data_IF_712730695059
#
_entry.id   IF_712730695059
#
_cell.length_a   1.000
_cell.length_b   1.000
_cell.length_c   1.000
_cell.angle_alpha   90.00
_cell.angle_beta   90.00
_cell.angle_gamma   90.00
#
_symmetry.space_group_name_H-M   'P 1'
#
loop_
_entity.id
_entity.type
_entity.pdbx_description
1 polymer ?
#
# COMPACT_ATOMS: atom_id res chain seq x y z
N UNK A 1 -1.65 -39.42 53.28
CA UNK A 1 -2.89 -40.49 53.83
C UNK A 1 -3.84 -39.77 54.99
N UNK A 2 -4.94 -38.99 54.80
CA UNK A 2 -6.01 -38.92 56.16
C UNK A 2 -7.10 -38.44 55.28
N UNK A 3 -8.06 -38.95 55.00
CA UNK A 3 -9.55 -38.58 54.21
C UNK A 3 -10.65 -37.60 55.36
N UNK A 4 -11.00 -36.53 54.67
CA UNK A 4 -11.69 -35.48 55.54
C UNK A 4 -12.73 -35.68 54.34
N UNK A 5 -13.98 -36.28 54.23
CA UNK A 5 -14.95 -36.33 53.62
C UNK A 5 -16.17 -35.13 54.63
N UNK A 6 -16.43 -34.21 53.86
CA UNK A 6 -17.70 -33.56 54.25
C UNK A 6 -18.49 -33.66 53.46
N UNK A 7 -20.08 -33.73 53.68
CA UNK A 7 -21.07 -34.08 52.85
C UNK A 7 -21.94 -32.89 53.59
N UNK A 8 -22.95 -33.08 52.97
CA UNK A 8 -24.44 -31.86 53.32
C UNK A 8 -24.73 -30.71 52.76
N UNK A 9 -25.37 -29.94 52.13
CA UNK A 9 -26.64 -30.54 51.74
C UNK A 9 -27.20 -29.29 50.91
N UNK A 10 -28.13 -30.34 50.25
CA UNK A 10 -29.00 -29.15 49.35
C UNK A 10 -29.82 -28.20 49.92
N UNK A 11 -30.13 -27.10 48.90
CA UNK A 11 -31.11 -26.36 49.18
C UNK A 11 -31.56 -25.67 48.10
N UNK A 12 -32.79 -26.30 47.30
CA UNK A 12 -33.43 -25.46 46.27
C UNK A 12 -34.58 -25.00 46.37
N UNK A 13 -34.15 -23.89 46.13
CA UNK A 13 -35.23 -22.52 45.99
C UNK A 13 -35.41 -21.92 44.20
N UNK A 14 -36.23 -22.37 43.90
CA UNK A 14 -36.87 -22.25 42.35
C UNK A 14 -37.90 -20.78 42.90
N UNK A 15 -37.53 -19.91 41.48
CA UNK A 15 -38.40 -18.79 41.42
C UNK A 15 -39.73 -19.28 40.42
N UNK A 16 -40.87 -18.80 40.03
CA UNK A 16 -42.21 -18.88 39.26
C UNK A 16 -41.79 -18.05 38.28
N UNK A 17 -41.73 -18.00 36.76
CA UNK A 17 -41.85 -16.85 36.23
C UNK A 17 -40.99 -17.05 34.93
N UNK A 18 -41.38 -17.63 34.32
CA UNK A 18 -41.66 -18.06 33.02
C UNK A 18 -41.55 -16.32 31.91
N UNK A 19 -40.75 -15.44 31.69
CA UNK A 19 -41.07 -14.64 30.33
C UNK A 19 -40.92 -15.66 29.34
N UNK A 20 -42.10 -15.67 28.53
CA UNK A 20 -42.18 -16.56 26.97
C UNK A 20 -40.73 -16.38 26.47
N UNK A 21 -40.48 -17.47 25.72
CA UNK A 21 -39.35 -17.53 24.12
C UNK A 21 -40.33 -16.34 23.39
N UNK A 22 -39.41 -15.40 23.21
CA UNK A 22 -39.60 -14.76 22.37
C UNK A 22 -38.55 -14.90 20.85
N UNK A 23 -39.30 -15.78 20.10
CA UNK A 23 -38.85 -15.94 19.11
C UNK A 23 -38.00 -15.17 18.19
N UNK A 24 -36.45 -15.70 18.14
CA UNK A 24 -35.78 -14.82 17.32
C UNK A 24 -36.07 -14.96 15.63
N UNK A 25 -36.78 -14.64 15.50
CA UNK A 25 -37.96 -14.15 14.04
C UNK A 25 -38.00 -12.87 13.73
N UNK A 26 -36.99 -12.69 12.81
CA UNK A 26 -37.05 -11.31 11.96
C UNK A 26 -36.73 -10.05 12.66
N UNK A 27 -35.23 -10.14 12.86
CA UNK A 27 -34.21 -9.12 12.53
C UNK A 27 -33.10 -9.25 12.26
N UNK A 28 -33.05 -10.08 11.00
CA UNK A 28 -31.42 -10.42 10.55
C UNK A 28 -31.32 -9.91 9.33
N UNK A 29 -32.51 -9.22 8.39
CA UNK A 29 -32.60 -9.12 7.13
C UNK A 29 -32.06 -7.59 6.08
N UNK A 30 -31.91 -6.35 7.79
CA UNK A 30 -31.54 -5.07 7.38
C UNK A 30 -30.26 -4.84 7.37
N UNK A 31 -29.62 -5.98 7.58
CA UNK A 31 -27.91 -5.16 7.98
C UNK A 31 -27.17 -5.72 7.07
N UNK A 32 -27.39 -6.71 6.00
CA UNK A 32 -26.68 -7.57 4.74
C UNK A 32 -26.48 -6.73 3.54
N UNK A 33 -27.17 -5.44 3.36
CA UNK A 33 -27.14 -5.24 2.21
C UNK A 33 -25.89 -3.53 2.54
N UNK A 34 -25.76 -3.06 3.78
CA UNK A 34 -24.86 -2.00 4.03
C UNK A 34 -23.53 -2.55 4.04
N UNK A 35 -23.31 -3.62 4.46
CA UNK A 35 -21.81 -4.25 4.44
C UNK A 35 -21.30 -4.67 3.10
N UNK A 36 -22.03 -4.90 2.16
CA UNK A 36 -21.81 -4.94 0.70
C UNK A 36 -21.40 -4.25 0.18
N UNK A 37 -22.52 -2.96 0.38
CA UNK A 37 -22.06 -1.38 0.08
C UNK A 37 -20.77 -0.99 0.06
N UNK A 38 -20.65 -0.80 1.12
CA UNK A 38 -18.95 -0.32 2.06
C UNK A 38 -17.89 -1.45 1.35
N UNK A 39 -17.98 -2.18 0.53
CA UNK A 39 -17.14 -2.81 0.70
C UNK A 39 -16.80 -2.52 -1.49
N UNK A 40 -17.86 -2.13 -1.94
CA UNK A 40 -17.59 -1.71 -3.15
C UNK A 40 -17.83 -0.25 -3.42
N UNK A 41 -17.77 0.58 -2.19
CA UNK A 41 -16.81 1.90 -2.51
C UNK A 41 -14.98 1.88 -1.83
N UNK A 42 -14.10 0.21 -1.79
CA UNK A 42 -12.84 -0.05 -1.88
C UNK A 42 -12.15 0.51 -3.36
N UNK A 43 -11.34 1.51 -3.03
CA UNK A 43 -10.34 1.78 -4.15
C UNK A 43 -8.93 2.03 -4.28
N UNK A 44 -8.17 1.62 -5.09
CA UNK A 44 -6.55 1.42 -4.68
C UNK A 44 -6.00 0.38 -3.55
N UNK A 45 -4.92 1.06 -3.54
CA UNK A 45 -4.13 -0.11 -2.25
C UNK A 45 -3.40 0.97 -1.66
N UNK A 46 -3.34 0.48 -0.39
CA UNK A 46 -2.47 1.06 0.84
C UNK A 46 -1.27 0.50 1.04
N UNK A 47 0.27 0.98 1.21
CA UNK A 47 1.15 0.46 0.96
C UNK A 47 1.34 0.63 3.21
N UNK A 48 2.04 -0.55 4.02
CA UNK A 48 2.26 -0.37 5.23
C UNK A 48 3.55 -1.11 5.18
N UNK A 49 4.57 -0.77 6.09
CA UNK A 49 5.77 -1.06 6.55
C UNK A 49 5.43 -2.16 7.92
N UNK A 50 5.64 -3.29 7.51
CA UNK A 50 5.57 -4.15 8.91
C UNK A 50 6.20 -3.74 10.08
N UNK A 51 7.51 -3.66 9.97
CA UNK A 51 8.28 -2.74 10.66
C UNK A 51 9.16 -1.92 10.11
N UNK A 52 10.36 -1.12 11.31
CA UNK A 52 10.72 -0.05 10.98
C UNK A 52 12.02 -0.45 10.02
N UNK A 53 12.64 -1.32 10.01
CA UNK A 53 13.60 -2.24 8.80
C UNK A 53 12.90 -1.88 7.91
N UNK A 54 11.85 -2.09 7.28
CA UNK A 54 11.36 -2.15 6.10
C UNK A 54 10.82 -0.48 5.33
N UNK A 55 10.96 0.35 6.32
CA UNK A 55 10.21 1.38 6.04
C UNK A 55 10.50 2.00 4.99
N UNK A 56 11.85 1.96 5.23
CA UNK A 56 12.72 2.67 3.26
C UNK A 56 12.11 2.38 2.14
N UNK A 57 12.05 0.73 2.12
CA UNK A 57 11.41 -0.32 0.70
C UNK A 57 10.23 0.25 0.84
N UNK A 58 9.06 0.33 1.82
CA UNK A 58 7.99 0.39 1.82
C UNK A 58 7.42 1.99 1.43
N UNK A 59 8.46 3.30 1.73
CA UNK A 59 8.38 4.52 0.80
C UNK A 59 8.66 4.46 -0.31
N UNK A 60 9.45 3.47 -0.52
CA UNK A 60 10.06 3.34 -2.28
C UNK A 60 9.03 2.27 -3.32
N UNK A 61 8.30 1.55 -2.40
CA UNK A 61 7.07 0.84 -3.12
C UNK A 61 5.93 1.98 -3.50
N UNK A 62 5.34 2.34 -1.94
CA UNK A 62 4.18 3.78 -2.08
C UNK A 62 4.70 4.82 -3.39
N UNK A 63 6.02 5.30 -3.47
CA UNK A 63 6.22 6.20 -4.21
C UNK A 63 6.08 5.37 -5.77
N UNK A 64 6.66 4.18 -6.05
CA UNK A 64 6.08 3.49 -6.81
C UNK A 64 4.33 3.30 -7.70
N UNK A 65 3.42 3.05 -6.57
CA UNK A 65 2.28 2.51 -6.54
C UNK A 65 1.59 3.79 -6.88
N UNK A 66 1.36 4.73 -6.05
CA UNK A 66 0.75 6.05 -6.33
C UNK A 66 1.35 7.14 -7.39
N UNK A 67 2.32 6.59 -8.28
CA UNK A 67 2.18 7.24 -9.31
C UNK A 67 1.08 6.68 -10.23
N UNK A 68 0.56 5.29 -10.17
CA UNK A 68 -0.60 4.99 -11.01
C UNK A 68 -1.72 5.96 -10.15
N UNK A 69 -2.79 6.64 -11.19
CA UNK A 69 -3.76 7.00 -10.46
C UNK A 69 -5.38 5.83 -9.79
N UNK A 70 -5.13 5.17 -10.90
CA UNK A 70 -5.58 4.38 -10.12
C UNK A 70 -5.37 3.14 -8.74
N UNK A 71 -4.19 3.18 -8.62
CA UNK A 71 -3.94 2.83 -7.34
C UNK A 71 -3.84 3.68 -6.13
N UNK A 72 -4.05 4.86 -6.54
CA UNK A 72 -4.11 5.74 -5.36
C UNK A 72 -5.07 5.18 -4.44
N UNK A 73 -4.86 5.63 -2.74
CA UNK A 73 -5.89 5.61 -2.02
C UNK A 73 -6.27 7.08 -1.83
N UNK A 74 -7.83 6.57 -1.01
CA UNK A 74 -8.31 7.96 -0.80
C UNK A 74 -7.96 8.86 0.50
N UNK A 75 -6.88 8.22 1.15
CA UNK A 75 -6.20 8.82 2.36
C UNK A 75 -5.43 9.99 2.20
N UNK A 76 -4.87 10.98 2.90
CA UNK A 76 -4.06 12.11 2.98
C UNK A 76 -2.71 11.46 3.30
N UNK A 77 -1.83 12.33 2.76
CA UNK A 77 -0.43 12.34 2.62
C UNK A 77 0.24 12.04 4.19
N UNK A 78 -0.41 12.22 5.11
CA UNK A 78 0.18 12.23 6.69
C UNK A 78 0.22 10.91 7.00
N UNK A 79 -1.23 10.31 6.26
CA UNK A 79 -1.18 8.88 6.83
C UNK A 79 -0.42 7.93 5.95
N UNK A 80 -0.71 8.43 4.87
CA UNK A 80 0.73 7.44 3.90
C UNK A 80 2.24 7.06 4.08
N UNK A 81 2.30 8.58 4.66
CA UNK A 81 3.61 8.22 5.16
C UNK A 81 3.89 7.66 6.66
N UNK A 82 2.82 7.40 7.28
CA UNK A 82 2.78 7.21 8.79
C UNK A 82 2.72 5.04 8.76
N UNK A 83 1.84 5.03 7.63
CA UNK A 83 1.77 3.35 6.96
C UNK A 83 2.86 3.31 6.56
N UNK A 84 3.80 3.67 5.50
CA UNK A 84 4.96 3.81 4.67
C UNK A 84 5.88 3.65 5.93
N UNK A 85 5.55 4.01 7.16
CA UNK A 85 6.86 3.53 8.37
C UNK A 85 7.74 5.03 8.96
N UNK A 86 6.81 6.09 8.34
CA UNK A 86 7.46 7.21 9.04
C UNK A 86 6.90 7.74 10.13
N UNK A 87 7.45 8.28 10.91
CA UNK A 87 6.96 8.69 12.07
C UNK A 87 6.09 9.98 12.55
N UNK A 88 4.91 10.11 12.95
CA UNK A 88 4.22 10.95 13.10
C UNK A 88 4.97 12.09 13.30
N UNK A 89 4.47 13.33 12.86
CA UNK A 89 4.96 14.54 13.70
C UNK A 89 4.39 14.60 15.14
N UNK A 90 4.98 15.29 15.59
CA UNK A 90 4.08 15.56 17.12
C UNK A 90 2.74 16.05 17.47
N UNK A 91 2.67 17.00 15.87
CA UNK A 91 1.95 18.30 16.02
C UNK A 91 0.47 17.06 15.05
N UNK A 92 0.99 16.21 14.27
CA UNK A 92 -0.01 15.27 13.78
C UNK A 92 -1.76 15.00 14.32
N UNK A 93 -2.76 14.87 13.79
CA UNK A 93 -3.96 14.42 14.10
C UNK A 93 -3.89 13.45 14.61
N UNK A 94 -4.35 12.96 15.67
CA UNK A 94 -4.68 11.64 16.26
C UNK A 94 -5.02 10.60 15.64
N UNK A 95 -6.15 10.73 14.48
CA UNK A 95 -5.91 9.48 13.45
C UNK A 95 -4.48 9.39 12.75
N UNK A 96 -3.76 9.94 12.70
CA UNK A 96 -2.71 9.98 11.88
C UNK A 96 -1.51 8.87 12.77
N UNK A 97 -1.90 9.57 14.33
CA UNK A 97 -0.90 8.58 15.64
C UNK A 97 -1.34 7.16 15.78
N UNK A 98 -2.99 6.90 16.13
CA UNK A 98 -3.29 6.33 15.81
C UNK A 98 -3.05 4.77 15.07
N UNK A 99 -2.73 5.43 13.43
CA UNK A 99 -2.41 5.03 12.22
C UNK A 99 -1.76 4.20 12.39
N UNK A 100 -0.21 5.22 12.93
CA UNK A 100 1.13 4.47 13.18
C UNK A 100 1.48 3.66 14.12
N UNK A 101 0.23 3.70 15.39
CA UNK A 101 0.26 2.66 16.47
C UNK A 101 -0.60 1.39 15.73
N UNK A 102 -1.35 1.47 15.33
CA UNK A 102 -2.17 -0.05 14.51
C UNK A 102 -1.10 -0.83 13.44
N UNK A 103 -0.41 0.24 12.78
CA UNK A 103 0.57 -0.23 12.05
C UNK A 103 1.64 -1.14 13.09
N UNK A 104 2.22 -0.57 13.58
CA UNK A 104 3.33 -1.20 14.71
C UNK A 104 2.95 -2.14 15.43
N UNK A 105 1.29 -2.01 15.66
CA UNK A 105 0.87 -3.14 16.45
C UNK A 105 0.27 -4.57 15.59
N UNK A 106 0.23 -4.28 14.37
CA UNK A 106 0.25 -5.17 12.83
C UNK A 106 1.23 -5.98 13.09
N UNK A 107 2.89 -5.00 13.18
CA UNK A 107 3.91 -5.72 13.47
C UNK A 107 4.34 -6.94 14.35
N UNK A 108 4.32 -6.50 15.41
CA UNK A 108 4.45 -7.40 16.26
C UNK A 108 3.57 -8.29 16.66
N UNK A 109 2.47 -8.68 15.91
CA UNK A 109 1.38 -9.41 16.42
C UNK A 109 1.79 -10.78 16.50
N UNK A 110 1.88 -11.53 17.20
CA UNK A 110 2.55 -13.11 17.93
C UNK A 110 2.12 -14.05 16.55
N UNK A 111 0.68 -13.54 16.20
CA UNK A 111 0.15 -14.52 14.96
C UNK A 111 -0.66 -13.64 13.51
N UNK A 112 0.04 -14.59 12.52
CA UNK A 112 -0.75 -14.47 11.00
C UNK A 112 -1.95 -13.67 10.77
N UNK A 113 -2.89 -14.53 11.69
CA UNK A 113 -4.66 -14.56 11.44
C UNK A 113 -4.61 -12.98 12.36
N UNK A 114 -4.07 -12.73 13.37
CA UNK A 114 -4.16 -11.16 14.11
C UNK A 114 -3.53 -10.29 13.21
N UNK A 115 -2.44 -10.30 12.72
CA UNK A 115 -1.62 -9.67 11.93
C UNK A 115 -2.74 -9.03 10.51
N UNK A 116 -3.23 -10.18 9.83
CA UNK A 116 -3.95 -9.72 8.76
C UNK A 116 -5.45 -9.29 9.19
N UNK A 117 -5.49 -9.48 10.11
CA UNK A 117 -7.12 -9.04 10.47
C UNK A 117 -6.64 -7.52 10.93
N UNK A 118 -5.60 -7.27 11.88
CA UNK A 118 -5.06 -5.57 11.79
C UNK A 118 -5.25 -5.05 10.43
N UNK A 119 -4.14 -5.47 9.72
CA UNK A 119 -4.20 -5.09 8.16
C UNK A 119 -5.13 -4.72 7.27
N UNK A 120 -6.41 -5.66 7.42
CA UNK A 120 -7.64 -5.98 6.61
C UNK A 120 -8.18 -4.69 7.09
N UNK A 121 -8.34 -4.47 8.72
CA UNK A 121 -9.22 -3.43 9.52
C UNK A 121 -8.45 -1.75 9.05
N UNK A 122 -7.18 -1.85 8.86
CA UNK A 122 -5.88 -0.62 8.29
C UNK A 122 -6.61 -0.52 6.99
N UNK A 123 -6.57 -1.15 6.33
CA UNK A 123 -7.03 -0.84 4.87
C UNK A 123 -8.79 -0.48 4.64
N UNK A 124 -9.45 -1.28 5.39
CA UNK A 124 -11.07 -0.40 5.06
C UNK A 124 -11.33 0.47 5.84
N UNK A 125 -10.36 0.81 6.91
CA UNK A 125 -10.40 2.43 7.46
C UNK A 125 -10.13 3.25 6.85
N UNK A 126 -8.88 3.02 5.41
CA UNK A 126 -8.05 3.59 4.54
C UNK A 126 -9.28 3.86 3.19
N UNK A 127 -9.96 2.86 3.31
CA UNK A 127 -10.96 3.03 1.69
C UNK A 127 -10.40 2.01 0.91
N UNK A 128 -9.33 1.34 1.30
CA UNK A 128 -8.27 0.55 0.13
C UNK A 128 -8.84 -0.92 0.08
N UNK A 129 -9.08 -1.43 -1.55
CA UNK A 129 -9.40 -2.27 -2.06
C UNK A 129 -7.96 -3.58 -1.18
N UNK A 130 -7.39 -3.03 -1.61
CA UNK A 130 -5.83 -3.74 -1.28
C UNK A 130 -4.82 -2.89 -0.02
N UNK A 131 -4.02 -4.00 0.58
CA UNK A 131 -2.93 -3.76 1.60
C UNK A 131 -1.56 -4.53 0.89
N UNK A 132 -1.24 -3.39 0.87
CA UNK A 132 0.73 -4.04 0.49
C UNK A 132 1.59 -3.85 1.49
N UNK A 133 1.67 -5.06 2.44
CA UNK A 133 2.55 -5.28 3.39
C UNK A 133 3.85 -5.10 3.05
N UNK A 134 4.49 -4.94 3.64
CA UNK A 134 6.21 -4.82 2.94
C UNK A 134 7.02 -5.11 4.68
N UNK A 135 7.45 -6.40 4.48
CA UNK A 135 8.46 -6.99 5.32
C UNK A 135 9.59 -7.16 4.92
N UNK A 136 10.71 -7.27 5.85
CA UNK A 136 12.30 -7.28 5.32
C UNK A 136 12.97 -8.49 6.04
N UNK A 137 13.04 -9.57 5.56
CA UNK A 137 13.74 -10.78 5.86
C UNK A 137 15.03 -10.91 5.30
N UNK A 138 16.28 -11.18 5.82
CA UNK A 138 17.19 -11.02 5.47
C UNK A 138 18.18 -10.23 4.97
N UNK A 139 17.71 -9.17 5.22
CA UNK A 139 18.49 -7.93 4.07
C UNK A 139 17.76 -7.77 3.05
N UNK A 140 16.20 -8.20 2.75
CA UNK A 140 15.38 -8.56 1.34
C UNK A 140 14.22 -8.38 2.00
N UNK A 141 13.61 -7.08 0.85
CA UNK A 141 12.11 -6.44 1.26
C UNK A 141 11.49 -7.30 0.29
N UNK A 142 10.11 -7.41 0.97
CA UNK A 142 9.60 -8.74 0.34
C UNK A 142 7.56 -7.75 0.57
N UNK A 143 7.13 -7.37 -0.50
CA UNK A 143 6.03 -7.31 -0.38
C UNK A 143 4.83 -8.31 -0.50
N UNK A 144 3.54 -8.41 0.69
CA UNK A 144 2.38 -9.74 0.76
C UNK A 144 1.25 -8.80 -0.22
N UNK A 145 0.41 -8.48 -0.82
CA UNK A 145 -0.33 -8.24 -0.90
C UNK A 145 -1.89 -8.94 -0.55
N UNK A 146 -2.51 -8.33 0.79
CA UNK A 146 -3.76 -8.56 1.13
C UNK A 146 -5.06 -7.95 0.70
N UNK A 147 -6.14 -9.02 0.32
CA UNK A 147 -7.48 -8.55 -0.27
C UNK A 147 -8.21 -7.52 1.16
N UNK A 148 -8.60 -6.79 1.15
CA UNK A 148 -9.61 -6.30 2.65
C UNK A 148 -10.44 -6.80 2.70
N UNK A 149 -11.28 -6.71 2.03
CA UNK A 149 -12.88 -7.72 1.40
C UNK A 149 -13.13 -9.14 2.47
N UNK A 150 -11.58 -10.29 2.06
CA UNK A 150 -12.00 -11.14 2.43
C UNK A 150 -10.93 -11.42 3.86
N UNK A 151 -10.06 -10.43 3.93
CA UNK A 151 -8.96 -10.55 5.09
C UNK A 151 -7.81 -11.65 4.16
N UNK A 152 -7.61 -11.89 2.90
CA UNK A 152 -6.80 -13.02 2.54
C UNK A 152 -5.39 -12.49 1.40
N UNK A 153 -4.51 -12.89 1.45
CA UNK A 153 -3.23 -12.49 0.67
C UNK A 153 -3.32 -13.31 -0.76
N UNK A 154 -3.18 -12.58 -1.59
CA UNK A 154 -3.11 -13.39 -2.99
C UNK A 154 -1.93 -13.64 -2.93
N UNK A 155 -1.54 -14.87 -4.00
CA UNK A 155 -0.83 -15.50 -4.06
C UNK A 155 0.31 -14.99 -5.08
N UNK A 156 1.00 -13.57 -4.58
CA UNK A 156 1.34 -12.99 -5.18
C UNK A 156 2.18 -12.29 -4.18
N UNK A 157 3.70 -12.51 -4.44
CA UNK A 157 5.05 -11.83 -3.67
C UNK A 157 5.96 -11.14 -4.60
N UNK A 158 5.50 -10.10 -4.35
CA UNK A 158 6.98 -8.67 -5.06
C UNK A 158 8.20 -8.62 -4.43
N UNK A 159 9.35 -9.34 -5.03
CA UNK A 159 10.69 -8.78 -4.27
C UNK A 159 11.42 -7.35 -4.71
N UNK A 160 12.00 -6.85 -3.49
CA UNK A 160 12.26 -5.48 -4.36
C UNK A 160 13.79 -5.86 -4.83
N UNK A 161 14.54 -4.74 -5.94
CA UNK A 161 15.66 -4.75 -6.23
C UNK A 161 16.42 -3.77 -5.67
N UNK A 162 17.36 -4.11 -4.60
CA UNK A 162 18.30 -3.56 -4.05
C UNK A 162 19.47 -3.08 -4.64
N UNK A 163 19.78 -1.74 -4.73
CA UNK A 163 21.03 -1.47 -5.46
C UNK A 163 21.62 -0.40 -4.16
N UNK A 164 22.73 -1.38 -3.86
CA UNK A 164 24.00 -0.74 -2.82
C UNK A 164 24.80 0.49 -4.11
N UNK A 165 25.09 1.16 -3.36
CA UNK A 165 26.47 1.86 -4.12
C UNK A 165 27.74 1.06 -3.82
N UNK A 166 29.07 1.01 -4.48
CA UNK A 166 29.95 0.27 -4.77
C UNK A 166 30.45 0.61 -3.05
N UNK A 167 31.16 -0.62 -2.57
CA UNK A 167 31.74 0.09 -1.54
C UNK A 167 33.32 0.52 -1.66
N UNK A 168 33.09 1.49 -0.87
CA UNK A 168 34.16 2.96 -0.94
C UNK A 168 33.90 3.85 -1.60
N UNK A 169 32.27 3.99 -2.01
CA UNK A 169 32.25 5.89 -2.07
C UNK A 169 31.15 6.30 -0.72
N UNK A 170 33.07 7.61 -0.52
CA UNK A 170 32.46 8.11 0.86
C UNK A 170 31.49 9.00 -0.12
N UNK A 171 30.58 9.89 1.12
CA UNK A 171 29.55 9.19 1.75
C UNK A 171 29.15 7.92 1.18
N UNK A 172 29.01 6.92 2.53
CA UNK A 172 27.95 5.63 2.13
C UNK A 172 26.50 6.01 1.55
N UNK A 173 26.52 5.73 0.45
CA UNK A 173 24.94 6.18 -0.01
C UNK A 173 23.94 5.34 0.42
N UNK A 174 22.44 5.96 1.18
CA UNK A 174 21.73 4.76 1.65
C UNK A 174 21.12 3.72 -0.07
N UNK A 175 20.92 2.24 1.11
CA UNK A 175 20.39 1.37 -0.43
C UNK A 175 19.50 1.75 -1.01
N UNK A 176 19.12 1.88 -2.22
CA UNK A 176 17.86 2.34 -3.30
C UNK A 176 17.37 1.42 -3.58
N UNK A 177 16.46 1.46 -2.69
CA UNK A 177 15.08 0.09 -3.75
C UNK A 177 14.00 0.51 -4.98
N UNK A 178 14.11 -0.56 -5.62
CA UNK A 178 13.18 -0.35 -6.80
C UNK A 178 12.49 -1.58 -7.02
N UNK A 179 11.37 -1.20 -7.35
CA UNK A 179 9.66 -2.32 -7.47
C UNK A 179 9.01 -2.53 -8.63
N UNK A 180 10.51 -3.24 -9.57
CA UNK A 180 9.59 -3.64 -10.85
C UNK A 180 8.39 -4.07 -11.17
N UNK A 181 7.85 -3.64 -11.29
CA UNK A 181 6.46 -4.09 -12.33
C UNK A 181 5.07 -4.51 -11.29
N UNK A 182 5.71 -4.11 -10.23
CA UNK A 182 5.03 -4.06 -8.61
C UNK A 182 3.59 -3.13 -9.31
N UNK A 183 3.65 -1.62 -9.67
CA UNK A 183 2.58 -0.86 -10.10
C UNK A 183 1.32 -2.03 -11.24
N UNK A 184 2.38 -2.65 -12.03
CA UNK A 184 0.69 -3.31 -13.31
C UNK A 184 0.63 -5.21 -11.90
N UNK A 185 1.27 -5.52 -10.92
CA UNK A 185 1.15 -6.76 -10.38
C UNK A 185 -0.57 -6.32 -9.57
N UNK A 186 -0.16 -5.14 -8.98
CA UNK A 186 -1.16 -5.25 -7.97
C UNK A 186 -2.26 -4.30 -8.57
N UNK A 187 -2.42 -3.52 -9.98
CA UNK A 187 -2.90 -3.25 -10.24
C UNK A 187 -3.97 -4.74 -11.06
N UNK A 188 -3.49 -5.82 -11.75
CA UNK A 188 -4.18 -6.55 -11.96
C UNK A 188 -4.80 -7.19 -10.75
N UNK A 189 -5.02 -7.08 -9.92
CA UNK A 189 -5.63 -7.53 -8.66
C UNK A 189 -6.70 -6.34 -7.73
N UNK A 190 -6.49 -5.71 -8.78
CA UNK A 190 -8.09 -4.18 -8.35
C UNK A 190 -9.50 -4.87 -8.78
N UNK A 191 -10.53 -5.17 -8.18
CA UNK A 191 -11.67 -5.50 -8.72
C UNK A 191 -12.59 -4.56 -9.52
N UNK A 192 -12.37 -4.48 -10.49
CA UNK A 192 -12.94 -3.81 -11.68
C UNK A 192 -11.67 -3.26 -12.69
N UNK A 193 -10.96 -3.53 -13.10
CA UNK A 193 -9.84 -3.50 -14.13
C UNK A 193 -10.79 -4.40 -15.55
N UNK A 194 -11.81 -3.54 -16.09
CA UNK A 194 -11.78 -4.88 -17.08
C UNK A 194 -10.37 -4.70 -17.82
N UNK A 195 -9.72 -6.02 -17.94
CA UNK A 195 -8.73 -7.09 -18.56
C UNK A 195 -9.19 -6.36 -20.02
N UNK A 196 -9.09 -5.59 -20.78
CA UNK A 196 -8.75 -5.46 -22.21
C UNK A 196 -9.41 -6.76 -23.35
N UNK A 197 -10.26 -6.95 -24.27
CA UNK A 197 -10.24 -8.04 -24.65
C UNK A 197 -8.72 -8.93 -24.86
N UNK A 198 -9.17 -10.26 -24.84
CA UNK A 198 -7.38 -10.73 -25.11
C UNK A 198 -6.85 -10.74 -26.58
N UNK A 199 -5.62 -10.24 -26.88
CA UNK A 199 -5.05 -10.41 -27.96
C UNK A 199 -5.43 -11.32 -28.74
N UNK A 200 -6.80 -11.68 -29.68
CA UNK A 200 -6.84 -12.99 -30.43
C UNK A 200 -8.27 -13.22 -30.93
N UNK A 201 -9.26 -12.50 -30.49
CA UNK A 201 -10.53 -12.83 -30.70
C UNK A 201 -10.98 -11.94 -32.00
N UNK A 202 -10.37 -11.91 -33.06
CA UNK A 202 -11.01 -11.28 -34.57
C UNK A 202 -12.15 -11.95 -34.70
N UNK A 203 -13.18 -11.45 -34.52
CA UNK A 203 -14.35 -11.82 -34.94
C UNK A 203 -15.27 -10.70 -36.14
N UNK A 204 -15.21 -11.22 -37.40
CA UNK A 204 -15.43 -9.92 -38.76
C UNK A 204 -16.65 -9.35 -38.42
N UNK A 205 -17.08 -8.45 -37.51
CA UNK A 205 -18.13 -7.73 -37.60
C UNK A 205 -18.00 -7.04 -39.35
N UNK A 206 -19.31 -7.29 -40.42
CA UNK A 206 -19.72 -6.73 -41.69
C UNK A 206 -21.07 -6.99 -40.42
N UNK A 207 -20.95 -5.06 -41.10
CA UNK A 207 -22.36 -4.63 -40.30
C UNK A 207 -22.67 -3.31 -40.83
N UNK A 208 -23.99 -2.96 -41.78
CA UNK A 208 -23.49 -1.44 -42.36
C UNK A 208 -23.15 0.13 -42.01
N UNK A 209 -22.29 0.67 -42.37
CA UNK A 209 -22.72 2.71 -42.06
C UNK A 209 -23.86 2.73 -41.90
N UNK A 210 -23.99 3.79 -40.99
CA UNK A 210 -25.29 5.09 -40.42
C UNK A 210 -24.24 6.21 -40.73
N UNK A 211 -24.93 7.01 -41.32
CA UNK A 211 -23.98 8.16 -41.45
C UNK A 211 -24.34 9.33 -40.42
N UNK A 212 -22.73 10.18 -40.28
CA UNK A 212 -22.58 11.14 -39.47
C UNK A 212 -23.68 12.10 -39.44
N UNK A 213 -24.01 12.44 -38.14
CA UNK A 213 -24.50 14.39 -38.08
C UNK A 213 -23.54 14.99 -36.80
N UNK A 214 -22.69 16.24 -37.30
CA UNK A 214 -21.94 16.93 -36.45
C UNK A 214 -22.80 17.79 -35.94
N UNK A 215 -22.23 18.21 -35.13
CA UNK A 215 -22.81 19.26 -33.67
C UNK A 215 -21.51 19.26 -32.68
N UNK A 216 -20.53 20.25 -33.20
CA UNK A 216 -19.57 20.75 -32.31
C UNK A 216 -19.95 22.08 -31.69
N UNK A 217 -20.11 22.63 -30.46
CA UNK A 217 -19.98 23.67 -29.94
C UNK A 217 -18.92 23.20 -28.79
N UNK A 218 -18.04 23.71 -28.77
CA UNK A 218 -16.83 24.21 -27.16
C UNK A 218 -17.07 25.06 -26.60
N UNK A 219 -16.68 25.96 -25.62
CA UNK A 219 -17.02 25.67 -24.20
C UNK A 219 -17.04 26.91 -23.83
N UNK A 220 -17.88 27.67 -22.78
CA UNK A 220 -17.88 28.57 -22.20
C UNK A 220 -17.59 28.49 -20.48
N UNK A 221 -16.45 28.95 -19.82
CA UNK A 221 -15.81 29.45 -19.05
C UNK A 221 -15.52 30.94 -18.98
N UNK A 222 -15.36 31.52 -17.83
CA UNK A 222 -15.06 31.15 -16.69
C UNK A 222 -16.14 31.92 -15.89
N UNK A 223 -16.30 31.83 -14.45
CA UNK A 223 -16.62 32.93 -13.79
C UNK A 223 -15.65 32.13 -12.21
N UNK A 224 -14.78 32.97 -11.24
CA UNK A 224 -14.19 32.74 -9.86
C UNK A 224 -15.15 32.37 -9.00
N UNK A 225 -15.09 31.65 -8.46
CA UNK A 225 -15.18 31.31 -7.07
C UNK A 225 -13.81 30.42 -6.45
N UNK A 226 -13.16 31.56 -5.88
CA UNK A 226 -11.99 30.73 -4.66
C UNK A 226 -12.31 29.70 -4.53
N UNK A 227 -11.80 28.38 -5.31
CA UNK A 227 -11.78 27.19 -4.25
C UNK A 227 -10.41 27.23 -3.90
N UNK A 228 -10.04 26.98 -2.53
CA UNK A 228 -8.74 27.08 -1.61
C UNK A 228 -8.44 26.02 -2.27
N UNK A 229 -7.10 26.11 -3.01
CA UNK A 229 -6.55 25.04 -3.62
C UNK A 229 -6.27 23.86 -2.53
N UNK A 230 -6.71 22.89 -2.46
CA UNK A 230 -6.65 21.48 -1.63
C UNK A 230 -5.46 21.34 -2.65
N UNK A 231 -4.04 21.61 -2.36
CA UNK A 231 -3.03 20.71 -2.93
C UNK A 231 -3.57 19.20 -2.93
N UNK A 232 -3.58 19.07 -3.96
CA UNK A 232 -3.47 17.39 -4.15
C UNK A 232 -2.48 17.00 -3.42
N UNK A 233 -3.09 15.79 -2.54
CA UNK A 233 -1.68 15.47 -1.25
C UNK A 233 -0.64 14.62 -2.11
N UNK A 234 -0.44 14.61 -3.54
CA UNK A 234 0.11 14.27 -4.46
C UNK A 234 1.48 15.32 -5.33
N UNK A 235 1.42 16.08 -5.10
CA UNK A 235 2.07 17.28 -5.50
C UNK A 235 3.38 17.41 -4.33
N UNK A 236 3.68 16.70 -3.44
CA UNK A 236 4.50 17.66 -2.25
C UNK A 236 5.37 16.62 -2.61
N UNK A 237 6.99 16.98 -2.43
CA UNK A 237 7.82 16.90 -2.76
C UNK A 237 8.74 15.49 -2.23
N UNK A 238 7.83 15.14 -1.08
CA UNK A 238 8.43 13.94 -0.65
C UNK A 238 7.89 12.58 -1.80
N UNK A 239 6.46 13.20 -2.46
CA UNK A 239 6.69 11.98 -3.85
C UNK A 239 7.72 12.10 -4.49
N UNK A 240 8.12 13.39 -5.32
CA UNK A 240 9.02 13.56 -6.11
C UNK A 240 10.56 14.01 -5.52
N UNK A 241 10.78 13.60 -4.67
CA UNK A 241 12.05 14.00 -3.74
C UNK A 241 13.25 13.80 -4.59
N UNK A 242 13.56 12.39 -5.11
CA UNK A 242 14.72 12.85 -6.03
C UNK A 242 14.57 13.09 -7.72
N UNK A 243 13.36 13.93 -8.23
CA UNK A 243 13.58 14.34 -9.69
C UNK A 243 13.60 16.14 -9.17
N UNK A 244 13.26 15.94 -7.76
CA UNK A 244 12.50 17.55 -7.52
C UNK A 244 14.58 18.50 -7.11
N UNK A 245 15.09 17.58 -6.98
CA UNK A 245 16.97 17.94 -7.17
C UNK A 245 17.59 18.51 -8.15
N UNK A 246 17.22 18.17 -9.71
CA UNK A 246 18.20 18.40 -10.43
C UNK A 246 16.85 19.96 -11.31
N UNK A 247 16.42 20.79 -10.76
CA UNK A 247 16.11 21.87 -11.26
C UNK A 247 16.33 23.04 -10.50
N UNK A 248 16.84 22.73 -9.80
CA UNK A 248 17.82 24.29 -8.69
C UNK A 248 19.09 24.52 -8.88
N UNK A 249 19.68 23.18 -9.94
CA UNK A 249 21.12 23.84 -9.94
C UNK A 249 21.38 24.01 -11.34
N UNK A 250 20.55 24.93 -12.11
CA UNK A 250 21.12 25.43 -13.74
C UNK A 250 21.39 26.41 -13.89
N UNK A 251 22.06 26.44 -13.35
CA UNK A 251 23.05 27.68 -13.35
C UNK A 251 24.43 27.78 -12.68
N UNK A 252 25.22 27.34 -13.46
CA UNK A 252 27.27 27.66 -12.96
C UNK A 252 27.69 26.32 -12.94
N UNK A 253 27.51 25.49 -14.55
CA UNK A 253 29.08 24.34 -14.86
C UNK A 253 28.68 24.04 -15.76
N UNK A 254 29.11 24.92 -16.61
CA UNK A 254 29.75 24.62 -18.20
C UNK A 254 31.04 25.20 -18.08
N UNK A 255 31.46 24.80 -18.85
CA UNK A 255 33.39 24.24 -18.64
C UNK A 255 33.60 23.84 -18.24
N UNK A 256 33.86 22.78 -18.63
CA UNK A 256 35.47 22.28 -18.87
C UNK A 256 35.47 20.72 -19.40
N UNK A 257 35.09 20.87 -20.72
CA UNK A 257 36.12 19.54 -21.45
C UNK A 257 37.40 19.48 -21.16
N UNK A 258 38.56 18.64 -20.63
CA UNK A 258 39.37 18.13 -21.59
C UNK A 258 39.90 17.20 -21.62
N UNK A 259 39.76 16.23 -22.70
CA UNK A 259 40.51 15.20 -22.95
C UNK A 259 41.99 15.08 -22.79
N UNK A 260 42.68 14.05 -22.14
CA UNK A 260 43.47 13.89 -22.04
C UNK A 260 44.07 12.32 -21.83
N UNK A 261 44.04 12.32 -23.39
CA UNK A 261 44.98 10.78 -23.38
C UNK A 261 45.96 10.55 -23.01
N UNK A 262 46.53 10.05 -22.62
CA UNK A 262 47.55 9.53 -22.13
C UNK A 262 48.31 7.62 -21.55
N UNK A 263 48.76 7.04 -22.34
CA UNK A 263 49.56 5.61 -21.64
C UNK A 263 49.13 5.16 -20.47
N UNK A 264 49.10 3.71 -20.99
CA UNK A 264 49.65 2.63 -20.62
C UNK A 264 49.99 2.51 -19.28
N UNK A 265 49.05 1.59 -17.95
CA UNK A 265 49.76 0.91 -16.93
C UNK A 265 49.10 -0.18 -16.93
N UNK A 266 49.62 -1.52 -17.01
CA UNK A 266 49.60 -3.33 -16.91
C UNK A 266 48.64 -3.29 -15.77
N UNK A 267 47.39 -3.66 -15.91
CA UNK A 267 46.79 -4.38 -14.65
C UNK A 267 46.82 -5.76 -14.37
N UNK A 268 48.24 -5.94 -13.31
CA UNK A 268 48.29 -7.39 -12.78
C UNK A 268 47.20 -7.93 -12.00
N UNK A 269 46.25 -9.12 -12.05
CA UNK A 269 45.39 -9.95 -11.29
C UNK A 269 45.90 -11.23 -10.80
N UNK A 270 46.25 -10.81 -9.55
CA UNK A 270 47.45 -12.25 -8.49
C UNK A 270 45.90 -12.50 -8.24
N UNK A 271 45.54 -13.72 -8.78
CA UNK A 271 44.71 -15.04 -8.15
C UNK A 271 45.38 -15.93 -7.09
N UNK A 272 44.89 -16.21 -6.40
CA UNK A 272 45.61 -17.24 -5.72
C UNK A 272 44.24 -17.95 -5.49
N UNK A 273 44.87 -19.49 -5.68
CA UNK A 273 43.75 -20.26 -5.41
C UNK A 273 44.22 -21.46 -4.19
N UNK A 274 43.78 -21.08 -3.06
CA UNK A 274 43.59 -22.01 -1.92
C UNK A 274 43.54 -23.88 -1.80
N UNK A 275 44.36 -24.36 -2.17
CA UNK A 275 44.40 -25.97 -1.87
C UNK A 275 43.06 -26.28 -1.12
#
# INVERSE_FOLDING_TARGET
>A
MALGLATATAWADAPPGAPAAAAPGAAAAAEAPRAAASRAALRGAVVVAADDESAEAARALARALYRDPALRPSIDEAAAQALAGEDPRPDAPASVRELAEVRRSAGRAGSEPIARGLLASLGASAGAALVVSVTTAQGRPVARVLRVAGAGYAPIELGATVRRAPDGAAPPAPAAFEWPGASAAIRALLPGDPAGPPPGATAPQRGPVRPLAAGATAPSAPADRASSERRSPWSSPWFWGPLAGVVATGVAVLVLAQTGDSDGETVHLRGRIAP
#
